data_IF_325350422065
#
_entry.id   IF_325350422065
#
_cell.length_a   1.000
_cell.length_b   1.000
_cell.length_c   1.000
_cell.angle_alpha   90.00
_cell.angle_beta   90.00
_cell.angle_gamma   90.00
#
_symmetry.space_group_name_H-M   'P 1'
#
loop_
_entity.id
_entity.type
_entity.pdbx_description
1 polymer ?
#
# COMPACT_ATOMS: atom_id res chain seq x y z
N UNK A 1 26.34 10.89 24.68
CA UNK A 1 24.53 10.96 23.85
C UNK A 1 24.83 10.14 22.68
N UNK A 2 23.38 9.54 22.78
CA UNK A 2 23.78 8.23 21.99
C UNK A 2 22.88 8.02 20.95
N UNK A 3 22.34 9.15 20.34
CA UNK A 3 21.12 9.71 19.64
C UNK A 3 21.91 10.18 18.45
N UNK A 4 21.30 9.55 16.55
CA UNK A 4 21.69 10.68 15.91
C UNK A 4 20.71 10.66 14.84
N UNK A 5 20.39 11.79 13.73
CA UNK A 5 19.38 11.84 12.56
C UNK A 5 19.33 10.65 11.81
N UNK A 6 18.22 9.80 11.68
CA UNK A 6 18.56 9.18 10.67
C UNK A 6 17.45 9.33 10.27
N UNK A 7 17.37 8.39 8.75
CA UNK A 7 16.22 8.44 7.64
C UNK A 7 15.07 7.10 7.85
N UNK A 8 14.19 7.48 7.84
CA UNK A 8 12.97 6.69 8.23
C UNK A 8 12.94 5.65 6.91
N UNK A 9 13.18 4.42 7.40
CA UNK A 9 13.52 3.24 5.84
C UNK A 9 12.09 2.04 6.15
N UNK A 10 11.66 1.90 7.18
CA UNK A 10 10.77 1.47 7.06
C UNK A 10 9.09 1.62 6.20
N UNK A 11 8.95 0.99 5.12
CA UNK A 11 7.82 0.78 5.04
C UNK A 11 6.45 -0.13 5.48
N UNK A 12 5.80 0.70 6.28
CA UNK A 12 4.55 0.35 6.58
C UNK A 12 3.51 -0.57 5.98
N UNK A 13 3.95 -1.61 5.48
CA UNK A 13 2.96 -2.64 4.86
C UNK A 13 2.40 -3.43 5.15
N UNK A 14 1.64 -3.38 5.78
CA UNK A 14 1.11 -4.84 6.82
C UNK A 14 0.31 -5.70 5.81
N UNK A 15 1.22 -6.82 5.55
CA UNK A 15 0.44 -8.07 4.73
C UNK A 15 -0.50 -9.10 5.54
N UNK A 16 -1.90 -9.43 5.02
CA UNK A 16 -2.34 -10.45 6.11
C UNK A 16 -2.08 -11.58 5.63
N UNK A 17 -1.64 -12.57 6.84
CA UNK A 17 -1.34 -13.46 6.83
C UNK A 17 -1.31 -14.69 5.75
N UNK A 18 -2.38 -14.45 4.77
CA UNK A 18 -2.74 -15.61 4.15
C UNK A 18 -2.92 -14.85 2.55
N UNK A 19 -2.05 -13.48 2.52
CA UNK A 19 -2.28 -12.98 0.96
C UNK A 19 -2.08 -14.08 -0.87
N UNK A 20 -2.15 -15.54 -0.39
CA UNK A 20 -1.18 -15.93 -1.55
C UNK A 20 -3.09 -16.78 -1.80
N UNK A 21 -3.90 -16.44 -0.89
CA UNK A 21 -4.63 -17.83 -0.51
C UNK A 21 -5.89 -16.52 -1.57
N UNK A 22 -5.52 -15.68 -0.88
CA UNK A 22 -6.77 -14.34 -1.68
C UNK A 22 -6.38 -13.61 -2.76
N UNK A 23 -5.04 -13.94 -3.35
CA UNK A 23 -4.42 -13.34 -4.45
C UNK A 23 -5.36 -14.50 -5.51
N UNK A 24 -5.23 -16.00 -5.37
CA UNK A 24 -5.32 -17.24 -5.70
C UNK A 24 -6.56 -17.07 -6.27
N UNK A 25 -7.60 -16.72 -5.07
CA UNK A 25 -9.18 -16.41 -5.18
C UNK A 25 -9.63 -16.06 -5.86
N UNK A 26 -9.12 -14.87 -5.94
CA UNK A 26 -9.52 -13.29 -6.88
C UNK A 26 -9.37 -13.95 -7.99
N UNK A 27 -8.15 -14.33 -8.50
CA UNK A 27 -7.89 -14.28 -9.60
C UNK A 27 -8.84 -15.60 -10.31
N UNK A 28 -8.86 -16.80 -9.44
CA UNK A 28 -9.81 -17.60 -10.39
C UNK A 28 -11.01 -16.99 -10.71
N UNK A 29 -11.62 -16.14 -9.50
CA UNK A 29 -12.98 -15.43 -9.36
C UNK A 29 -13.30 -14.87 -10.76
N UNK A 30 -12.15 -13.86 -11.25
CA UNK A 30 -11.94 -13.17 -12.46
C UNK A 30 -11.94 -13.97 -13.60
N UNK A 31 -11.18 -15.20 -13.64
CA UNK A 31 -11.33 -15.77 -14.54
C UNK A 31 -12.69 -16.75 -15.28
N UNK A 32 -13.14 -17.16 -14.27
CA UNK A 32 -15.13 -17.38 -13.75
C UNK A 32 -15.80 -16.70 -14.73
N UNK A 33 -15.76 -15.37 -14.02
CA UNK A 33 -16.60 -14.09 -14.55
C UNK A 33 -16.70 -14.15 -16.21
N UNK A 34 -14.92 -13.36 -16.73
CA UNK A 34 -14.58 -13.87 -17.67
C UNK A 34 -15.12 -14.92 -18.74
N UNK A 35 -14.86 -15.83 -18.52
CA UNK A 35 -15.56 -17.34 -18.74
C UNK A 35 -16.92 -17.73 -19.05
N UNK A 36 -17.32 -17.24 -18.11
CA UNK A 36 -19.45 -17.69 -17.97
C UNK A 36 -20.10 -16.09 -18.75
N UNK A 37 -19.41 -15.13 -18.55
CA UNK A 37 -20.10 -13.94 -18.84
C UNK A 37 -19.35 -13.30 -20.28
N UNK A 38 -18.76 -13.19 -20.75
CA UNK A 38 -17.82 -13.17 -22.12
C UNK A 38 -17.29 -11.67 -21.75
N UNK A 39 -17.28 -11.54 -20.25
CA UNK A 39 -17.01 -10.18 -20.03
C UNK A 39 -15.80 -9.75 -20.95
N UNK A 40 -16.22 -8.52 -21.84
CA UNK A 40 -14.92 -7.83 -22.72
C UNK A 40 -14.18 -7.31 -22.30
N UNK A 41 -12.76 -7.30 -22.73
CA UNK A 41 -11.38 -6.39 -22.06
C UNK A 41 -11.49 -5.25 -21.77
N UNK A 42 -12.54 -4.42 -22.44
CA UNK A 42 -12.87 -2.90 -22.10
C UNK A 42 -13.53 -2.70 -20.75
N UNK A 43 -14.24 -3.86 -20.18
CA UNK A 43 -14.71 -3.56 -18.81
C UNK A 43 -13.73 -3.90 -17.90
N UNK A 44 -12.90 -4.47 -17.98
CA UNK A 44 -11.80 -4.81 -16.87
C UNK A 44 -11.07 -3.43 -16.85
N UNK A 45 -11.52 -2.62 -15.85
CA UNK A 45 -10.77 -1.49 -15.43
C UNK A 45 -9.75 -1.77 -13.85
N UNK A 46 -8.22 -1.10 -14.13
CA UNK A 46 -7.53 -1.14 -13.09
C UNK A 46 -7.86 -0.09 -12.54
N UNK A 47 -8.37 -0.64 -11.00
CA UNK A 47 -7.90 0.22 -10.22
C UNK A 47 -6.71 0.42 -9.59
N UNK A 48 -6.22 1.31 -9.65
CA UNK A 48 -4.96 1.65 -8.63
C UNK A 48 -5.20 2.78 -7.20
N UNK A 49 -4.39 2.34 -6.43
CA UNK A 49 -4.64 3.58 -5.42
C UNK A 49 -2.94 4.55 -5.19
N UNK A 50 -3.65 5.58 -5.91
CA UNK A 50 -2.23 6.37 -5.91
C UNK A 50 -2.14 6.90 -4.47
N UNK A 51 -1.32 6.90 -3.72
CA UNK A 51 -0.73 7.57 -2.10
C UNK A 51 -0.65 8.67 -2.30
N UNK A 52 -1.59 9.76 -2.64
CA UNK A 52 -1.10 11.49 -1.97
C UNK A 52 -0.75 11.39 -0.59
N UNK A 53 0.74 11.78 -0.37
CA UNK A 53 1.18 12.33 0.96
C UNK A 53 0.86 13.40 1.43
N UNK A 54 -0.33 13.52 1.97
CA UNK A 54 -1.14 14.73 2.94
C UNK A 54 -0.20 15.32 4.36
N UNK A 55 0.99 14.11 4.55
CA UNK A 55 1.45 14.95 5.70
C UNK A 55 2.70 14.94 5.18
N UNK A 56 3.28 16.14 5.77
CA UNK A 56 4.62 16.55 5.51
C UNK A 56 5.56 16.17 6.90
N UNK A 57 5.54 15.06 7.37
CA UNK A 57 6.11 14.29 7.77
C UNK A 57 7.65 14.55 7.26
N UNK A 58 8.87 14.71 7.51
CA UNK A 58 10.10 14.96 7.04
C UNK A 58 10.52 13.14 7.09
N UNK A 59 10.93 12.61 6.18
CA UNK A 59 11.28 11.37 6.50
C UNK A 59 12.92 11.12 7.29
N UNK A 60 12.82 12.04 7.98
CA UNK A 60 14.24 12.17 8.99
C UNK A 60 13.58 11.97 10.24
N UNK A 61 14.26 11.44 11.62
CA UNK A 61 14.08 11.26 13.08
C UNK A 61 14.80 11.09 13.83
N UNK A 62 14.68 11.21 15.35
CA UNK A 62 16.05 11.22 15.85
C UNK A 62 15.77 9.96 16.38
N UNK A 63 17.06 9.28 16.40
CA UNK A 63 16.54 7.64 17.19
C UNK A 63 18.41 7.38 17.60
N UNK A 64 17.97 6.43 18.17
CA UNK A 64 19.28 5.44 18.73
C UNK A 64 20.10 5.12 17.85
N UNK A 65 21.98 5.77 18.40
CA UNK A 65 22.59 5.59 17.00
C UNK A 65 23.13 4.41 16.60
N UNK A 66 23.08 3.55 15.54
CA UNK A 66 23.09 2.44 14.92
C UNK A 66 21.85 1.49 14.38
N UNK A 67 20.56 1.87 15.24
CA UNK A 67 19.59 1.04 14.73
C UNK A 67 19.34 0.89 13.23
N UNK A 68 19.00 -0.14 12.64
CA UNK A 68 19.14 -0.66 11.11
C UNK A 68 17.63 -0.34 10.60
N UNK A 69 16.57 -0.15 11.63
CA UNK A 69 15.15 0.09 11.41
C UNK A 69 14.78 1.21 12.06
N UNK A 70 14.44 2.09 11.51
CA UNK A 70 14.12 3.58 12.60
C UNK A 70 12.67 3.66 12.39
N UNK A 71 11.55 3.39 12.63
CA UNK A 71 10.15 3.55 13.08
C UNK A 71 9.62 5.32 12.91
N UNK A 72 8.96 5.40 11.83
CA UNK A 72 8.39 6.53 11.63
C UNK A 72 7.09 7.10 12.72
N UNK A 73 7.33 8.25 13.34
CA UNK A 73 6.37 8.00 14.74
C UNK A 73 5.24 8.92 13.56
N UNK A 74 4.10 8.99 13.43
CA UNK A 74 3.00 9.42 12.64
C UNK A 74 2.49 9.08 11.09
N UNK A 75 3.50 8.11 11.14
CA UNK A 75 3.24 7.50 9.61
C UNK A 75 2.06 6.55 9.83
N UNK A 76 2.01 5.68 10.54
CA UNK A 76 1.46 4.27 10.97
C UNK A 76 -0.41 4.61 10.86
N UNK A 77 -0.50 6.27 11.23
CA UNK A 77 -1.89 6.44 10.89
C UNK A 77 -2.00 7.06 9.62
N UNK A 78 -2.19 5.94 8.63
CA UNK A 78 -2.48 6.49 7.02
C UNK A 78 -3.50 6.81 6.93
N UNK A 79 -3.71 8.34 6.81
CA UNK A 79 -4.81 8.63 6.29
C UNK A 79 -4.95 8.73 4.76
N UNK A 80 -5.42 7.57 3.97
CA UNK A 80 -5.57 7.15 2.89
C UNK A 80 -7.07 7.82 2.39
N UNK A 81 -7.04 8.31 1.06
CA UNK A 81 -8.12 8.47 0.58
C UNK A 81 -8.06 7.86 -0.43
N UNK A 82 -9.23 6.98 -1.19
CA UNK A 82 -9.06 6.55 -2.33
C UNK A 82 -9.62 7.68 -3.47
N UNK A 83 -9.40 8.06 -4.70
CA UNK A 83 -9.72 8.75 -5.45
C UNK A 83 -9.81 7.07 -6.65
N UNK A 84 -10.96 6.68 -6.95
CA UNK A 84 -11.45 5.79 -8.06
C UNK A 84 -12.22 6.50 -9.45
N UNK A 85 -11.60 7.42 -10.54
CA UNK A 85 -12.42 7.97 -11.43
C UNK A 85 -12.44 6.98 -12.35
N UNK A 86 -14.13 7.22 -12.36
CA UNK A 86 -14.55 6.15 -13.74
C UNK A 86 -14.98 7.40 -14.81
N UNK A 87 -14.89 6.79 -15.89
CA UNK A 87 -14.96 8.30 -17.15
C UNK A 87 -16.38 7.53 -17.58
N UNK A 88 -17.45 8.13 -18.01
CA UNK A 88 -18.90 7.55 -18.58
C UNK A 88 -18.83 8.59 -20.14
#
# INVERSE_FOLDING_TARGET
MGWSFQTTTCAAQKLPQNINEIALEAYLQEAYLILNYSIAPEFCRNTDQTQTVFQQGTGNTWHQKGDKQVPAAGIDEKRVFILAPSIS
#
